data_IF_346336272039
#
_entry.id   IF_346336272039
#
_cell.length_a   1.000
_cell.length_b   1.000
_cell.length_c   1.000
_cell.angle_alpha   90.00
_cell.angle_beta   90.00
_cell.angle_gamma   90.00
#
_symmetry.space_group_name_H-M   'P 1'
#
loop_
_entity.id
_entity.type
_entity.pdbx_description
1 polymer ?
#
# COMPACT_ATOMS: atom_id res chain seq x y z
N UNK A 1 0.60 -80.25 13.76
CA UNK A 1 -0.51 -78.75 14.23
C UNK A 1 0.02 -77.53 14.47
N UNK A 2 -0.16 -75.94 13.79
CA UNK A 2 0.51 -75.05 14.03
C UNK A 2 1.55 -74.49 13.90
N UNK A 3 1.18 -73.80 12.40
CA UNK A 3 1.86 -72.63 11.53
C UNK A 3 0.96 -71.74 11.61
N UNK A 4 1.57 -70.79 11.72
CA UNK A 4 0.66 -69.47 11.23
C UNK A 4 0.05 -68.54 12.36
N UNK A 5 0.88 -67.99 13.25
CA UNK A 5 0.34 -66.65 13.95
C UNK A 5 1.42 -65.85 14.14
N UNK A 6 2.43 -65.23 13.48
CA UNK A 6 3.17 -64.26 13.83
C UNK A 6 3.56 -63.08 12.31
N UNK A 7 2.71 -63.75 11.12
CA UNK A 7 3.08 -62.84 9.87
C UNK A 7 1.52 -61.77 10.03
N UNK A 8 0.63 -61.69 11.16
CA UNK A 8 -0.02 -60.36 10.61
C UNK A 8 -0.18 -59.16 11.72
N UNK A 9 0.86 -59.18 12.45
CA UNK A 9 1.43 -57.78 13.42
C UNK A 9 1.94 -56.73 12.64
N UNK A 10 2.71 -57.79 11.47
CA UNK A 10 3.71 -56.86 10.42
C UNK A 10 3.01 -55.90 9.72
N UNK A 11 1.60 -55.89 9.56
CA UNK A 11 1.18 -55.23 8.74
C UNK A 11 0.22 -53.99 8.96
N UNK A 12 0.13 -53.08 10.38
CA UNK A 12 -0.67 -52.50 10.57
C UNK A 12 0.09 -51.60 11.17
N UNK A 13 1.38 -51.43 11.19
CA UNK A 13 2.15 -50.43 11.99
C UNK A 13 2.43 -49.36 10.27
N UNK A 14 2.30 -49.86 9.33
CA UNK A 14 2.61 -48.95 7.60
C UNK A 14 1.47 -47.74 7.26
N UNK A 15 0.38 -47.84 8.36
CA UNK A 15 -1.03 -47.59 7.42
C UNK A 15 -0.85 -46.04 8.24
N UNK A 16 0.13 -45.77 8.71
CA UNK A 16 -0.62 -44.44 10.20
C UNK A 16 0.35 -43.14 9.70
N UNK A 17 1.37 -43.55 8.77
CA UNK A 17 2.05 -42.32 8.00
C UNK A 17 2.04 -41.49 6.58
N UNK A 18 0.69 -41.51 6.59
CA UNK A 18 0.05 -40.69 5.51
C UNK A 18 -1.40 -39.64 5.66
N UNK A 19 -0.69 -39.39 6.89
CA UNK A 19 -0.97 -37.57 7.14
C UNK A 19 -0.29 -36.77 6.06
N UNK A 20 -0.74 -36.46 5.07
CA UNK A 20 -1.02 -35.31 3.75
C UNK A 20 -0.50 -33.97 4.50
N UNK A 21 0.15 -33.14 4.86
CA UNK A 21 0.36 -32.04 4.87
C UNK A 21 -0.64 -30.94 3.88
N UNK A 22 -1.73 -31.04 3.98
CA UNK A 22 -2.77 -30.23 3.67
C UNK A 22 -2.75 -28.97 3.55
N UNK A 23 -1.99 -28.73 2.71
CA UNK A 23 -1.38 -26.80 2.69
C UNK A 23 -3.05 -26.31 1.99
N UNK A 24 -3.59 -26.19 3.68
CA UNK A 24 -4.65 -25.00 3.44
C UNK A 24 -4.87 -23.44 2.87
N UNK A 25 -4.76 -23.22 1.77
CA UNK A 25 -4.88 -21.76 1.56
C UNK A 25 -5.91 -21.39 1.89
N UNK A 26 -5.89 -20.54 2.81
CA UNK A 26 -6.78 -19.99 3.66
C UNK A 26 -6.96 -18.44 2.84
N UNK A 27 -8.21 -18.35 2.56
CA UNK A 27 -8.20 -16.55 2.47
C UNK A 27 -8.14 -16.04 3.38
N UNK A 28 -7.31 -15.17 3.92
CA UNK A 28 -7.44 -14.20 5.12
C UNK A 28 -7.79 -13.02 4.56
N UNK A 29 -8.46 -12.22 5.73
CA UNK A 29 -8.90 -10.72 5.81
C UNK A 29 -7.80 -9.98 5.11
N UNK A 30 -8.16 -8.97 4.08
CA UNK A 30 -6.82 -8.00 3.00
C UNK A 30 -6.31 -7.36 4.37
N UNK A 31 -7.23 -6.97 6.03
CA UNK A 31 -6.86 -5.94 6.61
C UNK A 31 -6.45 -6.87 8.43
N UNK A 32 -6.37 -8.35 8.17
CA UNK A 32 -6.11 -9.57 9.26
C UNK A 32 -3.98 -9.27 8.92
N UNK A 33 -3.54 -8.57 9.95
CA UNK A 33 -2.44 -8.42 10.08
C UNK A 33 -1.51 -9.58 11.35
N UNK A 34 -1.97 -10.62 10.70
CA UNK A 34 -1.93 -12.29 11.52
C UNK A 34 0.13 -11.61 11.44
N UNK A 35 1.12 -11.80 12.28
CA UNK A 35 2.45 -11.56 11.75
C UNK A 35 2.95 -12.91 11.81
N UNK A 36 2.77 -13.36 10.37
CA UNK A 36 3.84 -14.76 9.42
C UNK A 36 5.40 -14.55 9.57
N UNK A 37 5.47 -13.11 9.26
CA UNK A 37 7.36 -12.63 9.54
C UNK A 37 7.04 -11.15 9.78
N UNK A 38 8.41 -10.96 9.92
CA UNK A 38 8.95 -9.70 10.73
C UNK A 38 9.09 -8.61 8.94
N UNK A 39 8.49 -9.02 8.09
CA UNK A 39 8.59 -8.56 7.09
C UNK A 39 6.98 -7.58 7.08
N UNK A 40 7.53 -6.37 5.98
CA UNK A 40 6.59 -5.31 6.24
C UNK A 40 5.43 -5.72 5.24
N UNK A 41 4.37 -5.96 5.66
CA UNK A 41 2.71 -6.71 5.42
C UNK A 41 2.19 -5.60 4.18
N UNK A 42 1.30 -6.18 3.14
CA UNK A 42 0.37 -4.99 2.66
C UNK A 42 -0.55 -4.26 3.49
N UNK A 43 -1.32 -5.24 4.47
CA UNK A 43 -2.10 -4.56 5.31
C UNK A 43 -1.15 -3.16 6.15
N UNK A 44 0.25 -3.65 6.63
CA UNK A 44 0.40 -2.68 7.85
C UNK A 44 0.59 -1.17 6.71
N UNK A 45 0.38 -1.55 5.10
CA UNK A 45 0.97 -0.29 4.39
C UNK A 45 -0.24 0.41 4.43
N UNK A 46 -1.33 -0.29 3.66
CA UNK A 46 -2.42 0.33 3.30
C UNK A 46 -3.11 0.81 4.84
N UNK A 47 -2.75 0.42 6.16
CA UNK A 47 -3.51 0.76 7.50
C UNK A 47 -2.64 2.43 7.53
N UNK A 48 -2.13 2.81 7.63
CA UNK A 48 -0.39 4.01 7.66
C UNK A 48 -0.77 4.68 6.94
N UNK A 49 -1.15 3.96 5.28
CA UNK A 49 -1.33 5.10 3.92
C UNK A 49 -2.55 5.84 4.39
N UNK A 50 -3.85 4.86 5.08
CA UNK A 50 -5.38 5.43 5.29
C UNK A 50 -5.30 5.76 6.37
N UNK A 51 -4.56 5.97 7.49
CA UNK A 51 -3.95 7.40 8.67
C UNK A 51 -3.66 8.43 8.20
N UNK A 52 -2.69 8.29 7.38
CA UNK A 52 -1.55 9.40 6.99
C UNK A 52 -2.91 10.35 6.22
N UNK A 53 -3.51 9.91 5.56
CA UNK A 53 -4.73 10.58 4.48
C UNK A 53 -5.60 10.94 5.61
N UNK A 54 -5.50 9.95 6.64
CA UNK A 54 -7.21 10.77 6.95
C UNK A 54 -6.46 12.16 8.13
N UNK A 55 -5.22 12.16 8.30
CA UNK A 55 -3.95 13.08 8.97
C UNK A 55 -4.79 14.10 8.24
N UNK A 56 -4.14 13.67 6.93
CA UNK A 56 -4.22 15.16 5.83
C UNK A 56 -5.89 16.09 5.81
N UNK A 57 -6.49 15.00 5.63
CA UNK A 57 -8.13 15.50 5.72
C UNK A 57 -8.25 15.82 6.82
N UNK A 58 -8.02 16.19 8.41
CA UNK A 58 -8.70 16.24 9.39
C UNK A 58 -7.81 17.53 9.54
N UNK A 59 -6.73 18.00 8.94
CA UNK A 59 -5.93 19.20 9.30
C UNK A 59 -6.37 20.33 8.61
N UNK A 60 -6.59 21.31 9.72
CA UNK A 60 -6.60 22.85 9.00
C UNK A 60 -6.47 23.49 7.82
N UNK A 61 -5.38 22.95 7.57
CA UNK A 61 -3.99 23.51 5.89
C UNK A 61 -5.27 23.22 5.05
N UNK A 62 -6.31 21.88 5.15
CA UNK A 62 -7.12 21.48 3.93
C UNK A 62 -8.07 22.87 3.58
N UNK A 63 -8.84 23.49 4.97
CA UNK A 63 -9.81 24.70 4.98
C UNK A 63 -8.75 26.02 3.86
N UNK A 64 -7.23 26.41 3.90
CA UNK A 64 -6.92 27.57 3.73
C UNK A 64 -6.90 26.98 2.10
N UNK A 65 -6.56 25.77 1.75
CA UNK A 65 -5.84 25.72 0.46
C UNK A 65 -7.17 25.08 -0.33
N UNK A 66 -9.01 25.13 0.18
CA UNK A 66 -9.89 24.73 -0.62
C UNK A 66 -10.96 25.73 -0.34
N UNK A 67 -10.28 27.07 -0.27
CA UNK A 67 -11.41 28.66 -0.19
C UNK A 67 -11.92 28.87 -1.77
N UNK A 68 -11.24 28.33 -2.57
CA UNK A 68 -11.46 28.57 -4.20
C UNK A 68 -12.36 27.59 -4.28
N UNK A 69 -12.47 26.70 -3.49
CA UNK A 69 -12.72 24.83 -4.16
C UNK A 69 -12.15 24.26 -4.02
N UNK A 70 -11.98 22.33 -4.74
CA UNK A 70 -11.53 21.59 -4.66
C UNK A 70 -10.02 21.54 -5.24
N UNK A 71 -8.71 22.13 -4.40
CA UNK A 71 -7.63 22.39 -5.18
C UNK A 71 -7.20 20.88 -5.72
N UNK A 72 -6.49 21.03 -6.86
CA UNK A 72 -5.74 20.64 -8.09
C UNK A 72 -4.58 19.75 -7.28
N UNK A 73 -4.57 18.60 -6.93
CA UNK A 73 -3.75 17.68 -6.57
C UNK A 73 -3.16 16.88 -7.19
N UNK A 74 -1.47 17.05 -7.35
CA UNK A 74 -0.68 15.48 -7.81
C UNK A 74 -0.62 14.73 -6.72
N UNK A 75 -0.66 13.19 -6.94
CA UNK A 75 0.07 12.33 -6.20
C UNK A 75 1.10 11.67 -6.63
N UNK A 76 2.54 11.73 -5.83
CA UNK A 76 3.86 11.31 -6.29
C UNK A 76 3.63 9.90 -5.90
N UNK A 77 4.35 9.10 -6.43
CA UNK A 77 4.80 7.37 -5.99
C UNK A 77 5.56 7.48 -4.92
N UNK A 78 4.47 6.92 -4.25
CA UNK A 78 5.57 6.84 -2.87
C UNK A 78 7.09 6.24 -2.83
N UNK A 79 8.14 6.85 -2.30
CA UNK A 79 9.13 6.24 -2.62
C UNK A 79 9.84 5.46 -1.81
N UNK A 80 10.05 4.31 -1.84
CA UNK A 80 10.83 3.14 -1.32
C UNK A 80 12.18 3.32 -1.02
N UNK A 81 12.74 3.40 0.58
CA UNK A 81 14.01 3.44 1.14
C UNK A 81 13.90 2.54 1.75
N UNK A 82 13.68 0.90 1.84
CA UNK A 82 13.86 0.16 2.44
C UNK A 82 14.47 -1.02 1.80
N UNK A 83 14.97 -2.15 2.41
CA UNK A 83 16.01 -3.14 1.60
C UNK A 83 14.94 -3.89 0.73
N UNK A 84 13.59 -3.75 1.09
CA UNK A 84 12.39 -4.94 0.75
C UNK A 84 11.61 -4.37 -0.45
N UNK A 85 11.57 -5.11 -1.52
CA UNK A 85 11.06 -4.72 -2.56
C UNK A 85 8.99 -4.81 -2.22
N UNK A 86 8.82 -3.71 -2.32
CA UNK A 86 7.50 -2.75 -1.95
C UNK A 86 6.70 -2.41 -3.32
N UNK A 87 5.60 -3.36 -2.90
CA UNK A 87 4.80 -2.45 -4.11
C UNK A 87 4.33 -1.00 -3.97
N UNK A 88 4.85 -0.01 -4.09
CA UNK A 88 4.87 1.51 -3.52
C UNK A 88 4.02 2.29 -4.30
N UNK A 89 3.48 1.37 -5.61
CA UNK A 89 2.20 1.36 -6.98
C UNK A 89 0.67 1.32 -6.12
N UNK A 90 0.68 0.34 -5.76
CA UNK A 90 -0.60 -0.52 -5.02
C UNK A 90 -0.74 0.59 -3.95
N UNK A 91 0.31 1.00 -2.98
CA UNK A 91 -0.17 2.13 -1.74
C UNK A 91 -0.47 3.56 -2.30
N UNK A 92 -0.01 3.62 -3.29
CA UNK A 92 0.01 5.18 -4.08
C UNK A 92 -1.10 5.35 -4.36
N UNK A 93 -1.77 4.05 -5.45
CA UNK A 93 -3.19 4.60 -5.68
C UNK A 93 -4.33 4.29 -4.84
N UNK A 94 -3.88 3.82 -3.78
CA UNK A 94 -4.59 3.74 -2.22
C UNK A 94 -5.52 5.10 -1.72
N UNK A 95 -4.04 5.34 -1.58
CA UNK A 95 -4.32 7.05 -1.09
C UNK A 95 -4.73 7.75 -1.99
N UNK A 96 -4.27 7.94 -3.63
CA UNK A 96 -5.00 8.99 -4.46
C UNK A 96 -6.72 8.60 -4.17
N UNK A 97 -6.53 7.03 -4.53
CA UNK A 97 -8.51 6.29 -4.65
C UNK A 97 -9.05 7.20 -3.25
N UNK A 98 -8.44 7.17 -2.37
CA UNK A 98 -9.30 7.79 -0.93
C UNK A 98 -9.13 9.40 -0.68
N UNK A 99 -8.00 9.93 -1.44
CA UNK A 99 -8.19 11.22 -1.32
C UNK A 99 -9.37 11.76 -2.56
N UNK A 100 -9.43 10.74 -3.51
CA UNK A 100 -10.88 11.26 -4.94
C UNK A 100 -11.80 10.88 -3.94
N UNK A 101 -12.34 9.67 -3.52
CA UNK A 101 -13.66 9.76 -2.94
C UNK A 101 -13.28 10.60 -1.56
N UNK A 102 -12.77 11.33 -1.04
CA UNK A 102 -13.07 12.59 -0.27
C UNK A 102 -13.83 13.73 -0.79
N UNK A 103 -13.97 13.28 -2.25
CA UNK A 103 -13.90 15.22 -2.53
C UNK A 103 -13.70 16.18 -2.34
N UNK A 104 -12.68 16.18 -1.48
CA UNK A 104 -12.10 17.71 -1.20
C UNK A 104 -11.12 18.19 -1.89
N UNK A 105 -10.84 17.07 -2.90
CA UNK A 105 -9.36 17.38 -3.81
C UNK A 105 -9.77 17.47 -5.09
N UNK A 106 -9.23 17.75 -6.24
CA UNK A 106 -9.19 17.54 -7.76
C UNK A 106 -8.22 16.93 -8.14
N UNK A 107 -8.38 16.23 -9.08
CA UNK A 107 -7.19 14.90 -10.04
C UNK A 107 -7.40 15.47 -11.37
N UNK A 108 -6.20 15.93 -11.77
CA UNK A 108 -6.04 15.85 -13.29
C UNK A 108 -5.66 14.38 -13.27
N UNK A 109 -6.80 13.92 -14.56
CA UNK A 109 -6.38 12.71 -15.53
C UNK A 109 -4.91 12.56 -16.24
N UNK A 110 -4.19 12.11 -15.69
CA UNK A 110 -2.62 11.72 -16.51
C UNK A 110 -2.92 10.60 -17.76
N UNK A 111 -4.12 9.76 -17.54
CA UNK A 111 -3.98 8.33 -18.33
C UNK A 111 -4.01 8.80 -19.51
N UNK A 112 -2.75 8.63 -20.38
CA UNK A 112 -2.85 8.90 -22.09
C UNK A 112 -3.32 7.62 -22.28
N UNK A 113 -4.67 7.26 -22.38
CA UNK A 113 -5.58 6.31 -22.90
C UNK A 113 -5.64 6.88 -24.26
N UNK A 114 -5.10 5.75 -25.50
CA UNK A 114 -5.77 6.29 -26.45
C UNK A 114 -7.31 6.21 -27.04
N UNK A 115 -7.87 5.36 -25.92
CA UNK A 115 -9.29 5.65 -26.27
C UNK A 115 -10.00 6.87 -25.79
N UNK A 116 -9.78 7.38 -24.96
CA UNK A 116 -9.59 8.61 -24.15
C UNK A 116 -9.72 10.18 -25.11
N UNK A 117 -8.53 9.53 -25.81
CA UNK A 117 -7.99 10.71 -26.51
C UNK A 117 -8.64 10.39 -28.16
N UNK A 118 -9.62 9.12 -28.26
CA UNK A 118 -9.90 9.07 -29.86
C UNK A 118 -11.38 9.23 -29.30
N UNK A 119 -11.90 8.90 -28.20
CA UNK A 119 -13.26 9.54 -27.92
C UNK A 119 -13.75 10.94 -27.87
N UNK A 120 -12.12 11.75 -27.16
CA UNK A 120 -12.15 13.06 -27.46
C UNK A 120 -12.16 13.85 -28.51
N UNK A 121 -11.71 13.34 -29.44
CA UNK A 121 -11.11 13.84 -30.68
C UNK A 121 -12.25 13.31 -31.74
N UNK A 122 -13.54 12.50 -31.53
CA UNK A 122 -14.27 12.40 -32.02
C UNK A 122 -15.76 13.29 -31.15
N UNK A 123 -15.96 13.53 -30.41
CA UNK A 123 -16.48 14.62 -29.56
C UNK A 123 -16.05 15.98 -30.01
N UNK A 124 -14.94 16.31 -30.20
CA UNK A 124 -14.63 17.72 -30.89
C UNK A 124 -14.94 17.95 -32.32
N UNK A 125 -14.92 16.23 -32.81
CA UNK A 125 -15.77 16.81 -34.69
C UNK A 125 -17.27 16.50 -34.70
N UNK A 126 -17.95 15.88 -33.32
CA UNK A 126 -19.01 16.16 -33.38
C UNK A 126 -19.91 17.39 -32.80
N UNK A 127 -19.40 17.91 -31.55
CA UNK A 127 -19.77 19.11 -30.98
C UNK A 127 -19.78 20.33 -31.89
N UNK A 128 -20.65 21.46 -32.17
CA UNK A 128 -20.42 22.95 -32.46
C UNK A 128 -19.72 23.31 -31.52
N UNK A 129 -19.50 23.21 -30.04
CA UNK A 129 -18.20 23.70 -28.91
C UNK A 129 -17.47 22.55 -28.89
N UNK A 130 -16.36 23.19 -29.78
CA UNK A 130 -15.19 22.55 -29.34
C UNK A 130 -14.10 22.98 -27.91
N UNK A 131 -14.53 21.90 -27.20
CA UNK A 131 -13.41 21.50 -25.79
C UNK A 131 -11.91 21.81 -26.16
N UNK A 132 -11.65 23.35 -25.89
CA UNK A 132 -10.86 23.52 -26.23
C UNK A 132 -9.22 23.02 -25.97
N UNK A 133 -8.78 21.90 -26.95
CA UNK A 133 -7.71 21.35 -26.34
C UNK A 133 -6.23 21.80 -25.97
N UNK A 134 -6.36 22.17 -24.87
CA UNK A 134 -4.85 22.99 -24.01
C UNK A 134 -5.05 23.90 -22.43
N UNK A 135 -6.29 23.89 -22.02
CA UNK A 135 -6.66 24.46 -21.04
C UNK A 135 -6.63 23.37 -19.84
N UNK A 136 -5.82 22.31 -20.06
CA UNK A 136 -5.29 21.72 -18.95
C UNK A 136 -4.83 22.86 -17.55
N UNK A 137 -5.64 22.55 -16.86
CA UNK A 137 -5.17 23.43 -14.96
C UNK A 137 -4.13 22.89 -14.53
N UNK A 138 -3.09 23.65 -14.50
CA UNK A 138 -1.76 23.32 -13.68
C UNK A 138 -1.84 22.97 -12.32
N UNK A 139 -1.53 21.26 -12.15
CA UNK A 139 -2.03 21.58 -10.44
C UNK A 139 -1.28 22.49 -9.21
N UNK A 140 -1.85 22.11 -8.29
CA UNK A 140 -1.08 24.20 -7.30
C UNK A 140 -0.49 23.26 -6.42
N UNK A 141 -0.84 21.51 -5.94
CA UNK A 141 -0.27 21.19 -4.69
C UNK A 141 -0.08 19.62 -5.43
N UNK A 142 1.10 19.54 -4.84
CA UNK A 142 2.03 17.81 -4.66
C UNK A 142 2.18 17.29 -3.54
N UNK A 143 1.32 15.69 -3.23
CA UNK A 143 1.60 15.24 -2.35
C UNK A 143 2.70 14.08 -2.30
N UNK A 144 3.92 13.79 -0.99
CA UNK A 144 4.73 13.05 -1.53
C UNK A 144 4.63 12.49 -0.40
N UNK A 145 5.55 11.01 -0.71
CA UNK A 145 5.29 10.14 0.57
C UNK A 145 5.98 9.37 0.08
N UNK A 146 7.06 8.89 1.35
CA UNK A 146 8.81 8.11 1.59
C UNK A 146 8.65 6.90 2.81
N UNK A 147 8.84 5.93 2.47
CA UNK A 147 8.88 4.64 3.29
C UNK A 147 10.36 4.62 3.48
N UNK A 148 11.29 4.45 4.83
CA UNK A 148 12.34 4.27 4.84
C UNK A 148 11.95 2.94 5.94
N UNK A 149 13.32 2.37 6.47
CA UNK A 149 13.41 0.93 7.48
C UNK A 149 14.72 1.15 7.70
N UNK A 150 14.78 1.16 8.89
CA UNK A 150 16.21 1.00 9.65
C UNK A 150 16.13 -0.30 10.33
N UNK A 151 17.22 -1.12 9.98
CA UNK A 151 17.43 -2.66 10.53
C UNK A 151 18.59 -2.41 11.53
N UNK A 152 17.87 -2.68 12.87
CA UNK A 152 19.46 -3.20 13.65
C UNK A 152 19.61 -4.77 13.92
N UNK A 153 20.43 -5.70 14.28
CA UNK A 153 20.61 -7.14 14.21
C UNK A 153 21.63 -6.90 15.42
N UNK A 154 21.54 -7.61 16.92
CA UNK A 154 22.45 -7.83 17.85
C UNK A 154 22.31 -9.09 18.39
N UNK A 155 23.12 -10.26 17.77
CA UNK A 155 23.61 -11.63 17.73
C UNK A 155 21.76 -12.18 17.15
N UNK A 156 20.76 -12.56 18.18
CA UNK A 156 20.15 -12.96 18.13
C UNK A 156 18.57 -12.33 17.76
N UNK A 157 18.97 -10.76 17.85
CA UNK A 157 17.63 -9.87 18.37
C UNK A 157 17.64 -9.24 16.73
N UNK A 158 16.56 -9.48 16.09
CA UNK A 158 16.53 -8.46 14.61
C UNK A 158 15.52 -7.24 15.23
N UNK A 159 15.68 -6.08 15.14
CA UNK A 159 15.29 -5.44 15.17
C UNK A 159 15.25 -4.22 13.78
N UNK A 160 13.88 -4.00 13.81
CA UNK A 160 13.32 -3.42 12.09
C UNK A 160 12.49 -2.15 12.60
N UNK A 161 12.96 -1.23 12.02
CA UNK A 161 12.10 0.00 12.49
C UNK A 161 11.40 0.51 11.24
N UNK A 162 10.07 1.03 10.56
CA UNK A 162 9.71 1.10 9.78
C UNK A 162 9.09 2.77 10.11
N UNK A 163 9.50 3.48 8.88
CA UNK A 163 8.68 5.10 9.06
C UNK A 163 8.12 5.08 7.92
N UNK A 164 6.81 6.12 8.01
CA UNK A 164 6.24 6.95 6.79
C UNK A 164 6.35 8.08 6.65
N UNK A 165 6.59 8.77 5.87
CA UNK A 165 6.52 10.15 5.82
C UNK A 165 6.04 11.12 4.69
N UNK A 166 4.57 11.82 5.05
CA UNK A 166 3.81 12.12 4.19
C UNK A 166 3.97 13.69 4.26
N UNK A 167 4.32 14.71 2.80
CA UNK A 167 4.17 15.59 3.62
C UNK A 167 3.31 16.76 1.90
N UNK A 168 2.54 17.35 1.74
CA UNK A 168 1.47 18.33 1.05
C UNK A 168 2.89 19.98 0.34
N UNK A 169 3.24 19.66 -0.32
CA UNK A 169 3.71 21.26 -1.11
C UNK A 169 3.07 21.95 -2.17
N UNK A 170 3.04 23.14 -1.87
CA UNK A 170 2.58 24.68 -2.36
C UNK A 170 3.29 24.71 -3.87
N UNK A 171 3.31 23.95 -5.13
CA UNK A 171 4.20 24.30 -6.15
C UNK A 171 4.17 25.66 -6.71
N UNK A 172 3.19 26.92 -6.84
CA UNK A 172 3.61 28.14 -6.33
C UNK A 172 4.64 28.42 -6.00
N UNK A 173 4.36 28.37 -4.18
CA UNK A 173 5.54 29.16 -3.25
C UNK A 173 6.47 28.15 -3.11
N UNK A 174 6.85 27.06 -3.34
CA UNK A 174 7.69 25.88 -3.00
C UNK A 174 7.57 25.26 -1.66
N UNK A 175 6.59 25.69 -0.95
CA UNK A 175 6.59 25.38 0.20
C UNK A 175 5.74 24.33 0.90
N UNK A 176 6.54 23.72 1.82
CA UNK A 176 5.47 22.51 2.36
C UNK A 176 4.85 22.97 3.50
N UNK A 177 3.27 22.88 2.80
CA UNK A 177 2.41 23.38 3.79
C UNK A 177 1.45 22.24 5.07
N UNK A 178 1.87 21.05 4.79
CA UNK A 178 1.44 19.86 6.03
C UNK A 178 2.69 18.92 5.45
N UNK A 179 2.86 18.23 6.78
CA UNK A 179 3.74 16.76 6.61
C UNK A 179 3.51 16.25 7.79
N UNK A 180 3.40 14.68 8.12
CA UNK A 180 3.15 13.95 8.95
C UNK A 180 3.87 12.78 8.87
N UNK A 181 4.20 11.87 9.87
CA UNK A 181 4.86 10.81 10.07
C UNK A 181 4.23 9.44 11.08
N UNK A 182 4.21 8.71 10.46
CA UNK A 182 4.11 7.61 11.12
C UNK A 182 4.93 6.15 11.12
N UNK A 183 5.19 5.65 12.22
CA UNK A 183 6.23 4.61 13.00
C UNK A 183 5.65 3.21 13.23
N UNK A 184 6.45 2.54 12.98
CA UNK A 184 6.23 0.83 13.17
C UNK A 184 7.50 0.37 13.76
N UNK A 185 8.04 -0.05 14.44
CA UNK A 185 8.45 -0.75 15.02
C UNK A 185 8.49 -2.52 15.40
N UNK A 186 9.03 -3.39 14.90
CA UNK A 186 8.86 -5.03 14.74
C UNK A 186 10.41 -5.35 15.52
N UNK A 187 10.22 -6.39 15.96
CA UNK A 187 11.28 -7.38 16.76
C UNK A 187 10.97 -8.55 16.88
N UNK A 188 12.37 -9.28 16.19
CA UNK A 188 12.22 -10.69 15.97
C UNK A 188 13.21 -11.24 17.37
N UNK A 189 13.27 -12.34 18.07
CA UNK A 189 14.35 -12.92 18.88
C UNK A 189 13.95 -14.19 17.69
N UNK A 190 15.21 -14.91 17.54
CA UNK A 190 15.22 -16.09 17.04
C UNK A 190 15.58 -17.09 17.99
N UNK A 191 14.15 -18.19 18.03
CA UNK A 191 14.21 -19.11 19.58
C UNK A 191 15.51 -20.54 19.16
N UNK A 192 16.13 -20.71 20.18
CA UNK A 192 17.31 -21.63 20.28
C UNK A 192 17.36 -23.26 19.84
N UNK A 193 15.99 -23.79 20.86
CA UNK A 193 15.60 -24.80 20.11
C UNK A 193 14.22 -24.95 19.52
N UNK A 194 13.43 -25.53 18.86
CA UNK A 194 12.15 -26.03 18.35
C UNK A 194 11.80 -25.52 16.62
N UNK A 195 11.06 -26.87 16.10
CA UNK A 195 11.05 -26.35 14.94
C UNK A 195 9.06 -26.03 14.43
#
# INVERSE_FOLDING_TARGET
MKTTWTLAITGCLLALLATGCRTTVEYGDATSAKPISTDFGSADLQQIAAKMVDSLLADDVLADISAGGPPLLIVDKVKNKTMQHIDTESVTDSIRTKLIRSRKFSFQDRTTEAALQEELAYQQAAAHDAIAFGQQDAPRYMLTANLSEIEQQQGRLKDVYYKFTMSLRDLKSGRLIWADEQEIRKQKTRAIFGG
#
